data_IF_023190832284
#
_entry.id   IF_023190832284
#
_cell.length_a   1.000
_cell.length_b   1.000
_cell.length_c   1.000
_cell.angle_alpha   90.00
_cell.angle_beta   90.00
_cell.angle_gamma   90.00
#
_symmetry.space_group_name_H-M   'P 1'
#
loop_
_entity.id
_entity.type
_entity.pdbx_description
1 polymer ?
#
# COMPACT_ATOMS: atom_id res chain seq x y z
N UNK A 1 19.70 -33.20 -20.93
CA UNK A 1 19.97 -33.63 -20.04
C UNK A 1 18.26 -34.18 -19.82
N UNK A 2 17.96 -35.39 -19.67
CA UNK A 2 16.82 -35.67 -19.67
C UNK A 2 16.03 -36.04 -19.30
N UNK A 3 14.88 -35.43 -18.82
CA UNK A 3 13.52 -35.24 -17.66
C UNK A 3 13.41 -36.50 -16.94
N UNK A 4 13.65 -37.22 -17.33
CA UNK A 4 13.26 -39.36 -16.84
C UNK A 4 14.45 -39.39 -16.08
N UNK A 5 15.75 -38.78 -16.13
CA UNK A 5 16.58 -39.59 -15.40
C UNK A 5 17.24 -39.45 -13.93
N UNK A 6 16.61 -38.22 -13.49
CA UNK A 6 16.41 -37.66 -12.33
C UNK A 6 15.04 -38.24 -11.58
N UNK A 7 15.64 -38.86 -10.50
CA UNK A 7 14.64 -39.48 -9.14
C UNK A 7 14.06 -38.44 -9.10
N UNK A 8 12.56 -38.29 -8.67
CA UNK A 8 11.46 -38.07 -8.69
C UNK A 8 11.88 -37.62 -7.10
N UNK A 9 11.99 -38.11 -6.43
CA UNK A 9 12.61 -37.53 -5.10
C UNK A 9 13.17 -35.84 -5.03
N UNK A 10 14.23 -36.14 -6.11
CA UNK A 10 15.04 -35.18 -6.08
C UNK A 10 14.56 -34.04 -6.87
N UNK A 11 13.64 -33.73 -7.57
CA UNK A 11 12.53 -32.73 -8.19
C UNK A 11 11.52 -32.21 -7.04
N UNK A 12 11.26 -33.14 -6.11
CA UNK A 12 10.29 -33.40 -5.15
C UNK A 12 10.92 -31.82 -4.08
N UNK A 13 12.70 -32.52 -4.02
CA UNK A 13 13.29 -31.67 -2.70
C UNK A 13 13.34 -30.72 -3.49
N UNK A 14 14.09 -29.99 -4.57
CA UNK A 14 14.38 -28.94 -4.95
C UNK A 14 12.85 -28.24 -5.25
N UNK A 15 12.18 -28.50 -5.59
CA UNK A 15 10.19 -27.79 -5.38
C UNK A 15 10.26 -27.53 -4.13
N UNK A 16 10.62 -28.27 -3.06
CA UNK A 16 10.35 -28.13 -1.63
C UNK A 16 11.43 -27.11 -1.21
N UNK A 17 12.61 -26.77 -1.81
CA UNK A 17 13.37 -25.65 -1.31
C UNK A 17 13.29 -24.57 -2.37
N UNK A 18 12.68 -24.62 -3.29
CA UNK A 18 12.54 -23.14 -3.84
C UNK A 18 11.29 -22.73 -2.72
N UNK A 19 10.00 -23.64 -2.34
CA UNK A 19 9.13 -22.64 -1.75
C UNK A 19 9.83 -22.33 -0.26
N UNK A 20 10.87 -22.65 0.06
CA UNK A 20 11.60 -22.23 1.33
C UNK A 20 12.39 -21.11 0.70
N UNK A 21 12.77 -20.85 0.00
CA UNK A 21 13.40 -19.70 -0.49
C UNK A 21 12.54 -18.71 -0.77
N UNK A 22 11.41 -18.56 -1.39
CA UNK A 22 10.68 -18.08 -1.80
C UNK A 22 9.73 -17.07 -0.31
N UNK A 23 9.57 -18.69 0.35
CA UNK A 23 8.71 -17.71 1.93
C UNK A 23 9.84 -17.04 2.47
N UNK A 24 10.90 -17.43 2.66
CA UNK A 24 12.36 -16.68 3.63
C UNK A 24 12.92 -15.03 2.80
N UNK A 25 12.43 -15.02 1.41
CA UNK A 25 12.60 -13.43 0.64
C UNK A 25 11.92 -12.93 0.74
N UNK A 26 10.40 -13.39 1.25
CA UNK A 26 9.32 -12.68 1.05
C UNK A 26 9.27 -11.93 2.98
N UNK A 27 9.58 -12.98 3.68
CA UNK A 27 9.74 -12.38 4.90
C UNK A 27 11.04 -11.34 5.39
N UNK A 28 12.05 -11.50 4.74
CA UNK A 28 13.25 -10.78 4.52
C UNK A 28 12.92 -9.33 4.02
N UNK A 29 11.87 -9.41 2.62
CA UNK A 29 11.00 -7.62 3.15
C UNK A 29 10.42 -7.08 3.43
N UNK A 30 10.11 -7.81 4.51
CA UNK A 30 9.35 -7.34 5.42
C UNK A 30 10.50 -7.01 7.21
N UNK A 31 11.00 -7.71 7.37
CA UNK A 31 12.30 -8.08 8.32
C UNK A 31 13.09 -6.30 8.48
N UNK A 32 13.67 -6.37 6.92
CA UNK A 32 14.30 -5.07 6.84
C UNK A 32 13.64 -3.49 6.83
N UNK A 33 12.26 -3.97 6.33
CA UNK A 33 11.42 -2.64 6.53
C UNK A 33 10.49 -2.65 8.30
N UNK A 34 11.28 -3.26 9.22
CA UNK A 34 11.08 -2.87 10.61
C UNK A 34 12.41 -1.69 10.78
N UNK A 35 13.10 -1.82 10.55
CA UNK A 35 14.75 -0.55 10.52
C UNK A 35 14.04 0.58 9.77
N UNK A 36 13.46 0.58 8.50
CA UNK A 36 12.97 1.42 7.75
C UNK A 36 11.84 1.79 8.41
N UNK A 37 11.03 1.64 8.77
CA UNK A 37 9.91 2.04 9.61
C UNK A 37 10.09 3.30 10.80
N UNK A 38 11.05 2.56 11.52
CA UNK A 38 11.72 2.95 12.71
C UNK A 38 12.34 4.67 12.16
N UNK A 39 13.14 4.45 10.92
CA UNK A 39 13.42 6.06 10.36
C UNK A 39 12.75 6.91 9.84
N UNK A 40 11.28 6.16 9.06
CA UNK A 40 9.96 6.58 8.52
C UNK A 40 9.60 7.44 9.31
N UNK A 41 9.64 6.80 10.63
CA UNK A 41 8.07 7.36 12.27
C UNK A 41 8.94 8.39 12.71
N UNK A 42 10.33 8.81 12.65
CA UNK A 42 11.11 9.74 13.14
C UNK A 42 10.34 11.21 12.49
N UNK A 43 10.36 10.55 11.25
CA UNK A 43 9.87 12.48 10.16
C UNK A 43 8.55 12.41 9.95
N UNK A 44 7.96 13.23 10.51
CA UNK A 44 6.64 13.81 10.26
C UNK A 44 6.57 13.80 8.45
N UNK A 45 5.14 13.22 8.00
CA UNK A 45 5.36 13.07 6.52
C UNK A 45 5.32 14.26 5.27
N UNK A 46 5.18 15.35 5.82
CA UNK A 46 5.56 16.12 5.15
C UNK A 46 7.20 16.47 4.72
N UNK A 47 7.88 16.53 5.98
CA UNK A 47 9.20 15.97 6.00
C UNK A 47 10.08 14.72 4.85
N UNK A 48 9.02 13.67 4.95
CA UNK A 48 9.41 12.81 4.02
C UNK A 48 9.05 12.71 2.99
N UNK A 49 7.93 13.72 2.57
CA UNK A 49 7.84 14.27 1.39
C UNK A 49 8.23 15.15 0.02
N UNK A 50 9.65 15.92 1.51
CA UNK A 50 10.26 16.72 0.48
C UNK A 50 9.82 18.39 0.49
N UNK A 51 8.53 18.05 1.73
CA UNK A 51 7.63 19.53 1.53
C UNK A 51 8.17 20.32 2.43
N UNK A 52 8.40 21.75 1.79
CA UNK A 52 9.04 22.58 2.82
C UNK A 52 7.55 23.43 3.04
N UNK A 53 7.45 24.01 4.74
CA UNK A 53 6.32 24.61 4.96
C UNK A 53 6.87 26.12 5.40
N UNK A 54 8.22 26.33 5.27
CA UNK A 54 8.17 27.68 5.45
C UNK A 54 8.23 28.61 4.44
N UNK A 55 7.54 28.02 3.03
CA UNK A 55 6.96 28.76 2.31
C UNK A 55 5.17 29.21 2.40
N UNK A 56 5.50 30.44 3.19
CA UNK A 56 3.80 30.75 3.51
C UNK A 56 2.79 29.92 3.08
N UNK A 57 1.04 30.12 3.68
CA UNK A 57 0.56 28.53 3.45
C UNK A 57 0.12 28.55 1.93
N UNK A 58 0.63 27.49 1.31
CA UNK A 58 0.48 26.82 0.32
C UNK A 58 -0.91 26.19 0.12
N UNK A 59 -2.00 27.26 -0.08
CA UNK A 59 -3.28 26.50 -0.91
C UNK A 59 -3.69 25.73 -1.73
N UNK A 60 -2.14 24.71 -1.10
CA UNK A 60 -2.82 23.34 -1.67
C UNK A 60 -3.82 22.44 -0.88
N UNK A 61 -5.33 22.87 -1.34
CA UNK A 61 -5.78 22.21 -1.21
C UNK A 61 -6.50 21.07 -0.13
N UNK A 62 -7.38 21.86 0.69
CA UNK A 62 -8.21 21.46 1.60
C UNK A 62 -8.87 20.76 0.61
N UNK A 63 -9.06 19.62 0.21
CA UNK A 63 -10.13 18.88 -0.26
C UNK A 63 -10.93 18.06 0.52
N UNK A 64 -11.91 19.35 1.36
CA UNK A 64 -12.68 18.28 2.43
C UNK A 64 -13.33 17.20 1.93
N UNK A 65 -13.18 15.97 2.87
CA UNK A 65 -14.18 14.27 2.65
C UNK A 65 -15.42 14.97 2.51
N UNK A 66 -16.20 15.83 2.58
CA UNK A 66 -17.66 16.33 2.38
C UNK A 66 -17.37 17.16 1.58
N UNK A 67 -18.26 16.82 0.67
CA UNK A 67 -18.93 17.95 -0.50
C UNK A 67 -20.24 18.61 -0.01
N UNK A 68 -20.12 19.96 -0.34
CA UNK A 68 -21.42 20.59 0.05
C UNK A 68 -22.13 19.97 -1.11
N UNK A 69 -23.63 19.60 -0.94
CA UNK A 69 -24.90 19.49 -2.18
C UNK A 69 -26.32 19.72 -1.55
N UNK A 70 -27.45 20.13 -2.57
CA UNK A 70 -28.56 20.01 -2.07
C UNK A 70 -29.07 18.98 -2.58
N UNK A 71 -30.39 18.33 -1.61
CA UNK A 71 -30.77 17.60 -2.00
C UNK A 71 -32.36 17.68 -2.94
N UNK A 72 -33.08 16.40 -3.19
CA UNK A 72 -34.14 16.68 -3.68
C UNK A 72 -35.13 17.46 -3.22
N UNK A 73 -35.51 18.12 -2.05
CA UNK A 73 -36.30 19.16 -1.52
C UNK A 73 -35.38 20.75 -1.22
N UNK A 74 -34.25 20.83 -1.83
CA UNK A 74 -33.64 22.49 -2.37
C UNK A 74 -32.96 22.49 -0.58
N UNK A 75 -32.98 21.10 0.08
CA UNK A 75 -31.71 21.61 1.75
C UNK A 75 -30.78 21.41 1.42
N UNK A 76 -29.70 22.26 2.05
CA UNK A 76 -28.20 22.06 1.65
C UNK A 76 -27.90 21.43 3.15
N UNK A 77 -27.03 20.12 2.36
CA UNK A 77 -26.98 19.17 3.18
C UNK A 77 -25.19 18.88 3.05
N UNK A 78 -24.41 18.38 3.95
CA UNK A 78 -22.61 17.83 3.83
C UNK A 78 -22.62 16.38 3.26
N UNK A 79 -22.06 16.05 2.43
CA UNK A 79 -22.30 14.45 1.87
C UNK A 79 -20.99 14.57 1.99
N UNK A 80 -20.37 12.92 2.53
CA UNK A 80 -19.07 12.41 2.17
C UNK A 80 -18.93 11.55 1.18
N UNK A 81 -18.84 11.71 -0.12
CA UNK A 81 -18.40 11.34 -1.45
C UNK A 81 -16.89 10.85 -1.08
N UNK A 82 -16.70 9.14 -0.43
CA UNK A 82 -16.40 8.78 -0.64
C UNK A 82 -15.60 7.89 -1.94
N UNK A 83 -14.92 8.11 -2.66
CA UNK A 83 -14.59 8.23 -4.31
C UNK A 83 -13.14 6.59 -4.26
N UNK A 84 -13.24 5.67 -3.11
CA UNK A 84 -12.61 5.01 -3.29
C UNK A 84 -13.60 3.03 -2.57
N UNK A 85 -15.32 3.70 -2.76
CA UNK A 85 -15.93 2.75 -2.84
C UNK A 85 -16.48 2.57 -4.30
N UNK A 86 -15.67 1.35 -5.02
CA UNK A 86 -16.45 1.28 -6.40
C UNK A 86 -17.49 0.91 -6.28
N UNK A 87 -18.53 1.02 -6.89
CA UNK A 87 -20.07 1.23 -6.75
C UNK A 87 -20.16 -0.32 -8.10
N UNK A 88 -19.24 -0.98 -7.64
CA UNK A 88 -19.95 -2.59 -8.40
C UNK A 88 -19.32 -3.21 -7.52
N UNK A 89 -20.22 -4.08 -6.76
CA UNK A 89 -19.87 -5.67 -6.38
C UNK A 89 -20.56 -6.29 -6.72
N UNK A 90 -20.36 -7.25 -7.31
CA UNK A 90 -20.67 -8.54 -8.54
C UNK A 90 -21.96 -9.40 -7.75
#
# INVERSE_FOLDING_TARGET
>A
VNPMDSPIDALLKERADERRRKLKDFNYKFQNSVSSIDEIEKEPAYKRQGIDLSSGPRYESKVSRTTLGEDSNDDIQLRSNNSFLHDNVD
#
